data_IF_128368312341
#
_entry.id   IF_128368312341
#
_cell.length_a   1.000
_cell.length_b   1.000
_cell.length_c   1.000
_cell.angle_alpha   90.00
_cell.angle_beta   90.00
_cell.angle_gamma   90.00
#
_symmetry.space_group_name_H-M   'P 1'
#
loop_
_entity.id
_entity.type
_entity.pdbx_description
1 polymer ?
#
# COMPACT_ATOMS: atom_id res chain seq x y z
N UNK A 1 -3.98 4.20 -20.27
CA UNK A 1 -2.74 4.83 -20.41
C UNK A 1 -3.74 6.17 -21.03
N UNK A 2 -3.35 7.10 -20.66
CA UNK A 2 -3.85 8.15 -21.86
C UNK A 2 -2.42 9.25 -22.44
N UNK A 3 -2.57 9.37 -23.14
CA UNK A 3 -1.56 9.66 -24.48
C UNK A 3 -1.53 11.24 -24.67
N UNK A 4 -0.94 12.05 -24.69
CA UNK A 4 -0.99 13.50 -25.26
C UNK A 4 0.49 13.85 -25.50
N UNK A 5 0.14 14.26 -27.32
CA UNK A 5 1.42 14.68 -27.05
C UNK A 5 2.59 13.57 -27.19
N UNK A 6 2.60 12.20 -27.55
CA UNK A 6 3.64 10.93 -27.64
C UNK A 6 3.79 10.89 -26.44
N UNK A 7 3.65 11.54 -25.19
CA UNK A 7 4.22 10.88 -23.62
C UNK A 7 3.12 10.35 -23.18
N UNK A 8 3.04 9.55 -22.27
CA UNK A 8 2.64 8.71 -21.43
C UNK A 8 2.68 9.19 -20.13
N UNK A 9 1.02 9.51 -19.50
CA UNK A 9 1.25 10.09 -18.15
C UNK A 9 1.29 9.30 -16.98
N UNK A 10 2.51 8.70 -16.40
CA UNK A 10 2.62 8.34 -15.75
C UNK A 10 3.07 8.47 -14.46
N UNK A 11 2.20 8.07 -13.33
CA UNK A 11 1.67 8.10 -11.83
C UNK A 11 2.76 7.42 -10.98
N UNK A 12 3.63 7.67 -9.93
CA UNK A 12 4.50 6.54 -9.40
C UNK A 12 3.78 7.11 -7.83
N UNK A 13 3.87 5.69 -7.00
CA UNK A 13 3.16 5.40 -5.80
C UNK A 13 4.13 5.26 -4.80
N UNK A 14 4.44 6.04 -3.90
CA UNK A 14 5.22 5.65 -2.79
C UNK A 14 4.84 5.43 -1.50
N UNK A 15 5.00 4.30 -1.17
CA UNK A 15 4.49 4.16 0.30
C UNK A 15 5.55 3.80 1.28
N UNK A 16 4.85 4.38 2.90
CA UNK A 16 6.16 4.21 3.92
C UNK A 16 5.55 3.81 4.73
N UNK A 17 5.27 2.32 5.46
CA UNK A 17 4.59 1.38 6.47
C UNK A 17 5.75 1.80 8.15
N UNK A 18 5.50 2.34 9.15
CA UNK A 18 6.17 2.39 10.15
C UNK A 18 5.62 1.82 11.15
N UNK A 19 5.94 0.51 11.63
CA UNK A 19 5.22 0.10 12.72
C UNK A 19 5.48 1.22 14.42
N UNK A 20 4.08 1.09 14.56
CA UNK A 20 3.94 1.67 16.46
C UNK A 20 4.01 0.97 17.26
N UNK A 21 3.37 0.08 17.50
CA UNK A 21 3.13 -0.84 18.33
C UNK A 21 2.44 -2.42 17.72
N UNK A 22 2.09 -3.16 18.46
CA UNK A 22 1.64 -4.58 17.71
C UNK A 22 0.10 -4.44 16.99
N UNK A 23 -0.33 -3.34 17.27
CA UNK A 23 -2.00 -2.92 16.81
C UNK A 23 -1.89 -1.73 15.69
N UNK A 24 -0.93 -0.85 15.50
CA UNK A 24 -0.71 0.23 15.04
C UNK A 24 0.27 0.55 13.75
N UNK A 25 0.53 0.56 12.29
CA UNK A 25 0.98 1.05 11.24
C UNK A 25 0.62 2.57 11.21
N UNK A 26 2.12 3.12 10.93
CA UNK A 26 2.04 4.72 10.23
C UNK A 26 1.86 4.71 9.20
N UNK A 27 1.20 4.92 8.01
CA UNK A 27 1.31 4.52 6.85
C UNK A 27 1.80 6.20 5.94
N UNK A 28 2.57 6.78 5.85
CA UNK A 28 2.57 7.79 5.04
C UNK A 28 2.84 7.36 3.56
N UNK A 29 2.36 8.10 2.56
CA UNK A 29 2.39 8.04 0.80
C UNK A 29 2.37 9.58 0.32
N UNK A 30 2.92 9.06 -0.86
CA UNK A 30 3.42 9.79 -1.89
C UNK A 30 2.60 9.55 -3.10
N UNK A 31 2.52 10.50 -3.43
CA UNK A 31 1.56 10.49 -5.28
C UNK A 31 2.62 11.23 -6.77
N UNK A 32 3.47 10.66 -6.99
CA UNK A 32 3.82 11.70 -7.91
C UNK A 32 3.76 11.65 -9.88
N UNK A 33 4.08 12.62 -10.45
CA UNK A 33 3.47 12.96 -11.80
C UNK A 33 4.89 12.74 -12.86
N UNK A 34 4.51 12.66 -13.98
CA UNK A 34 5.49 13.31 -14.69
C UNK A 34 5.47 13.90 -15.87
N UNK A 35 3.80 14.93 -15.85
CA UNK A 35 3.08 15.72 -16.97
C UNK A 35 1.90 16.53 -15.50
N UNK A 36 1.66 17.88 -16.21
CA UNK A 36 0.57 18.83 -15.62
C UNK A 36 1.07 19.02 -14.10
N UNK A 37 2.25 19.37 -14.06
CA UNK A 37 3.26 19.27 -12.65
C UNK A 37 2.45 20.77 -12.25
N UNK A 38 1.76 21.85 -12.73
CA UNK A 38 1.23 22.77 -11.95
C UNK A 38 0.65 23.03 -10.63
N UNK A 39 -0.10 23.76 -10.14
CA UNK A 39 -0.40 23.71 -8.57
C UNK A 39 -1.71 23.71 -8.72
N UNK A 40 -2.46 23.95 -10.09
CA UNK A 40 -3.92 23.69 -10.23
C UNK A 40 -4.22 22.87 -10.84
N UNK A 41 -3.67 21.86 -11.19
CA UNK A 41 -3.99 20.18 -11.03
C UNK A 41 -3.52 19.91 -10.20
N UNK A 42 -2.61 19.62 -9.25
CA UNK A 42 -2.18 19.41 -7.66
C UNK A 42 -3.00 19.38 -6.72
N UNK A 43 -4.13 20.59 -6.96
CA UNK A 43 -4.90 21.07 -5.93
C UNK A 43 -6.47 19.84 -6.80
N UNK A 44 -6.48 19.70 -7.70
CA UNK A 44 -7.48 19.01 -8.23
C UNK A 44 -7.37 17.40 -7.84
N UNK A 45 -6.39 16.98 -8.14
CA UNK A 45 -5.68 15.24 -7.69
C UNK A 45 -5.62 15.03 -6.42
N UNK A 46 -5.40 16.00 -5.35
CA UNK A 46 -4.95 16.00 -3.85
C UNK A 46 -6.28 15.12 -3.16
N UNK A 47 -7.05 15.98 -3.32
CA UNK A 47 -8.63 15.18 -2.65
C UNK A 47 -9.18 13.52 -3.30
N UNK A 48 -9.23 13.68 -4.55
CA UNK A 48 -9.15 12.23 -5.08
C UNK A 48 -8.00 11.25 -4.59
N UNK A 49 -7.13 11.45 -4.30
CA UNK A 49 -6.25 10.45 -3.65
C UNK A 49 -6.28 10.53 -2.32
N UNK A 50 -6.54 11.47 -1.63
CA UNK A 50 -7.13 11.46 0.01
C UNK A 50 -7.95 10.62 0.30
N UNK A 51 -9.34 10.70 -0.37
CA UNK A 51 -10.34 10.03 -0.63
C UNK A 51 -10.30 8.84 -1.15
N UNK A 52 -9.50 8.27 -1.63
CA UNK A 52 -9.15 6.86 -1.85
C UNK A 52 -8.21 6.44 -0.81
N UNK A 53 -6.93 6.87 -0.45
CA UNK A 53 -6.39 6.39 0.31
C UNK A 53 -7.07 6.02 2.04
N UNK A 54 -8.33 7.29 2.08
CA UNK A 54 -9.35 7.00 3.48
C UNK A 54 -10.00 5.92 2.91
N UNK A 55 -10.76 5.24 2.13
CA UNK A 55 -11.47 4.22 1.96
C UNK A 55 -10.37 3.27 2.28
N UNK A 56 -9.07 2.70 1.94
CA UNK A 56 -8.46 1.98 1.76
C UNK A 56 -8.09 1.50 3.82
N UNK A 57 -7.80 2.92 3.94
CA UNK A 57 -7.49 2.71 5.54
C UNK A 57 -9.09 2.25 6.58
N UNK A 58 -10.08 2.51 5.85
CA UNK A 58 -12.04 1.73 6.08
C UNK A 58 -11.53 0.20 6.36
N UNK A 59 -11.57 -0.08 4.59
CA UNK A 59 -11.46 -1.41 4.52
C UNK A 59 -10.76 -2.08 5.47
N UNK A 60 -9.05 -1.60 5.69
CA UNK A 60 -7.89 -2.59 6.19
C UNK A 60 -8.62 -2.33 7.77
N UNK A 61 -9.64 -1.15 8.80
CA UNK A 61 -8.96 -1.61 9.83
C UNK A 61 -10.45 -2.20 10.58
N UNK A 62 -11.54 -2.33 8.98
CA UNK A 62 -12.81 -3.35 9.36
C UNK A 62 -12.45 -4.69 9.13
N UNK A 63 -11.56 -4.72 8.14
CA UNK A 63 -10.73 -6.74 7.81
C UNK A 63 -10.41 -6.86 9.32
N UNK A 64 -9.34 -5.80 10.18
CA UNK A 64 -8.61 -6.26 11.40
C UNK A 64 -9.80 -6.35 12.32
N UNK A 65 -10.58 -5.91 12.18
CA UNK A 65 -11.87 -6.15 13.54
C UNK A 65 -12.54 -7.28 12.96
N UNK A 66 -12.44 -8.09 11.86
CA UNK A 66 -13.11 -9.50 11.47
C UNK A 66 -11.88 -10.37 12.59
N UNK A 67 -10.59 -10.38 11.59
CA UNK A 67 -9.78 -10.97 12.42
C UNK A 67 -9.67 -10.84 14.23
N UNK A 68 -9.77 -10.27 14.49
CA UNK A 68 -9.67 -9.71 15.87
C UNK A 68 -11.19 -10.48 16.63
N UNK A 69 -11.98 -10.55 15.61
CA UNK A 69 -13.43 -11.41 16.00
C UNK A 69 -13.25 -12.82 15.79
N UNK A 70 -13.03 -13.05 14.93
CA UNK A 70 -13.15 -14.78 13.87
C UNK A 70 -12.16 -15.03 14.51
N UNK A 71 -10.64 -14.74 14.44
CA UNK A 71 -9.35 -15.17 13.93
C UNK A 71 -8.53 -15.16 12.55
N UNK A 72 -7.33 -15.14 12.75
CA UNK A 72 -6.82 -14.83 11.00
C UNK A 72 -7.42 -16.49 10.11
N UNK A 73 -7.85 -16.67 9.34
CA UNK A 73 -8.33 -17.74 8.28
C UNK A 73 -6.95 -17.52 7.69
N UNK A 74 -6.35 -19.11 6.46
CA UNK A 74 -5.87 -18.67 5.61
C UNK A 74 -6.00 -17.55 4.41
N UNK A 75 -5.29 -17.35 3.80
CA UNK A 75 -5.17 -16.53 2.82
C UNK A 75 -5.86 -17.53 1.65
N UNK A 76 -6.53 -17.31 0.56
CA UNK A 76 -6.68 -17.86 -0.62
C UNK A 76 -5.62 -16.98 -1.75
N UNK A 77 -4.91 -17.26 -2.26
CA UNK A 77 -3.92 -16.60 -3.29
C UNK A 77 -4.54 -16.32 -4.54
N UNK A 78 -4.28 -15.84 -5.49
CA UNK A 78 -4.74 -16.02 -6.84
C UNK A 78 -3.58 -15.09 -7.69
N UNK A 79 -3.39 -15.29 -9.05
CA UNK A 79 -2.64 -14.83 -9.74
C UNK A 79 -1.55 -13.41 -9.46
N UNK A 80 -2.61 -12.93 -9.33
CA UNK A 80 -2.45 -10.80 -9.22
C UNK A 80 -1.84 -11.28 -7.45
N UNK A 81 -1.47 -11.80 -6.88
CA UNK A 81 -1.06 -11.62 -5.34
C UNK A 81 0.56 -12.45 -5.68
N UNK A 82 0.82 -12.42 -6.71
CA UNK A 82 2.42 -12.67 -6.95
C UNK A 82 3.27 -12.06 -6.12
N UNK A 83 3.17 -10.93 -6.19
CA UNK A 83 4.21 -10.09 -5.79
C UNK A 83 4.22 -9.75 -3.78
N UNK A 84 2.67 -10.08 -3.21
CA UNK A 84 2.74 -9.96 -1.78
C UNK A 84 3.20 -11.56 -1.63
N UNK A 85 2.88 -12.23 -2.03
CA UNK A 85 3.39 -13.79 -1.92
C UNK A 85 5.21 -13.99 -1.41
N UNK A 86 5.76 -13.17 -2.72
CA UNK A 86 7.09 -12.88 -3.21
C UNK A 86 7.23 -12.33 -1.75
N UNK A 87 7.11 -11.30 -1.33
CA UNK A 87 7.46 -10.27 -0.26
C UNK A 87 7.13 -10.97 1.53
N UNK A 88 6.19 -12.02 1.82
CA UNK A 88 5.74 -12.60 2.30
C UNK A 88 6.88 -13.76 2.99
N UNK A 89 7.38 -14.02 1.60
CA UNK A 89 8.31 -15.63 1.64
C UNK A 89 9.78 -14.69 1.86
N UNK A 90 9.92 -13.09 2.11
CA UNK A 90 11.41 -12.88 1.96
C UNK A 90 11.21 -12.61 3.63
N UNK A 91 9.77 -11.72 4.08
CA UNK A 91 9.86 -11.52 5.34
C UNK A 91 9.91 -12.54 6.48
N UNK A 92 9.06 -13.87 5.79
CA UNK A 92 9.76 -15.13 6.85
C UNK A 92 11.33 -15.43 6.66
N UNK A 93 11.84 -15.62 5.79
CA UNK A 93 13.18 -15.73 5.75
C UNK A 93 14.01 -15.17 6.81
N UNK A 94 13.97 -13.86 6.93
CA UNK A 94 14.59 -12.70 7.48
C UNK A 94 14.46 -12.83 9.14
N UNK A 95 13.17 -13.40 9.13
CA UNK A 95 12.29 -13.20 10.86
C UNK A 95 13.41 -14.59 11.22
N UNK A 96 13.34 -15.59 10.34
CA UNK A 96 14.39 -16.76 10.99
C UNK A 96 15.66 -16.56 10.69
N UNK A 97 16.45 -16.32 9.89
CA UNK A 97 17.55 -15.67 10.22
C UNK A 97 17.99 -14.85 11.58
N UNK A 98 17.39 -13.52 11.51
CA UNK A 98 17.18 -13.02 13.15
C UNK A 98 17.04 -13.87 14.17
N UNK A 99 16.00 -14.58 14.11
CA UNK A 99 15.97 -15.85 14.99
C UNK A 99 17.30 -16.76 15.22
N UNK A 100 18.12 -17.01 14.68
CA UNK A 100 19.19 -17.42 14.57
C UNK A 100 20.38 -16.88 15.30
N UNK A 101 20.05 -15.78 14.89
CA UNK A 101 21.48 -14.60 15.13
C UNK A 101 21.12 -14.25 16.83
N UNK A 102 20.18 -14.12 17.41
CA UNK A 102 19.68 -14.04 18.57
C UNK A 102 19.91 -14.80 19.77
#
# INVERSE_FOLDING_TARGET
>A
MYKRQGQALTFVFTHALTPVDDRTTRHAWRVSRNAALDEATSATLRPIFERYYRSVQLILETLQQVVDRDGARPDVNVTADAAGMAVRKIMRRLVADEALRG
#
